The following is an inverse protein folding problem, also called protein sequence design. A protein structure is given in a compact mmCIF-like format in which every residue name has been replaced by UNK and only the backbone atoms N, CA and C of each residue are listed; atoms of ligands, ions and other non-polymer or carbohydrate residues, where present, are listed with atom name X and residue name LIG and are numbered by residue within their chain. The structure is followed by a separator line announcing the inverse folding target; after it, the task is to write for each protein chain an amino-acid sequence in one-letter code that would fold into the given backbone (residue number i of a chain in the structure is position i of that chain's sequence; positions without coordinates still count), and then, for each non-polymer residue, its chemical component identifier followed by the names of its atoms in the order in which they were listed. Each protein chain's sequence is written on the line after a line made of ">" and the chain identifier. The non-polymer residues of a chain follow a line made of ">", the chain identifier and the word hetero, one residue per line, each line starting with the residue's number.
data_IF_853671707198
#
_entry.id   IF_853671707198
#
_cell.length_a   1.000
_cell.length_b   1.000
_cell.length_c   1.000
_cell.angle_alpha   90.00
_cell.angle_beta   90.00
_cell.angle_gamma   90.00
#
_symmetry.space_group_name_H-M   'P 1'
#
loop_
_entity.id
_entity.type
_entity.pdbx_description
1 polymer ?
#
# COMPACT_ATOMS: atom_id res chain seq x y z
N UNK A 1 -18.00 16.64 8.43
CA UNK A 1 -17.35 16.18 9.29
C UNK A 1 -17.95 14.85 9.81
N UNK A 2 -17.82 13.72 8.63
CA UNK A 2 -18.75 12.64 9.25
C UNK A 2 -17.82 11.24 10.34
N UNK A 3 -16.47 11.74 10.63
CA UNK A 3 -15.83 10.71 11.20
C UNK A 3 -16.53 11.17 12.98
N UNK A 4 -16.87 12.16 13.19
CA UNK A 4 -17.10 12.44 14.83
C UNK A 4 -18.34 12.06 15.31
N UNK A 5 -18.83 11.81 14.32
CA UNK A 5 -20.33 11.30 14.65
C UNK A 5 -20.70 9.74 15.03
N UNK A 6 -21.46 9.71 16.07
CA UNK A 6 -21.28 8.38 17.03
C UNK A 6 -20.71 7.70 18.13
N UNK A 7 -20.94 7.03 18.68
CA UNK A 7 -20.32 6.18 19.86
C UNK A 7 -19.21 5.35 19.24
N UNK A 8 -17.83 5.69 20.09
CA UNK A 8 -16.81 5.30 19.65
C UNK A 8 -16.02 5.36 18.23
N UNK A 9 -15.83 6.73 17.83
CA UNK A 9 -15.47 7.66 16.82
C UNK A 9 -13.93 6.86 16.32
N UNK A 10 -12.95 6.43 17.32
CA UNK A 10 -11.54 5.98 17.29
C UNK A 10 -11.49 5.04 15.99
N UNK A 11 -12.87 4.09 16.09
CA UNK A 11 -12.78 3.01 14.72
C UNK A 11 -13.04 3.05 13.81
N UNK A 12 -13.26 4.28 13.19
CA UNK A 12 -13.32 5.07 11.64
C UNK A 12 -12.01 5.85 11.25
N UNK A 13 -11.06 5.38 12.86
CA UNK A 13 -9.56 5.89 12.05
C UNK A 13 -8.58 5.25 11.09
N UNK A 14 -7.62 5.49 10.47
CA UNK A 14 -6.86 3.98 9.74
C UNK A 14 -5.93 3.64 10.70
N UNK A 15 -5.19 4.33 12.00
CA UNK A 15 -4.03 3.60 13.00
C UNK A 15 -5.21 2.66 13.44
N UNK A 16 -6.69 2.57 14.16
CA UNK A 16 -7.40 2.10 14.53
C UNK A 16 -7.92 0.52 13.75
N UNK A 17 -8.11 1.27 12.28
CA UNK A 17 -8.32 -0.10 11.48
C UNK A 17 -7.08 -1.04 10.67
N UNK A 18 -5.56 -0.54 10.76
CA UNK A 18 -4.48 -1.16 10.71
C UNK A 18 -4.15 -2.09 11.75
N UNK A 19 -4.34 -1.83 13.19
CA UNK A 19 -4.21 -2.65 13.98
C UNK A 19 -4.92 -3.66 14.10
N UNK A 20 -5.55 -4.24 13.20
CA UNK A 20 -6.40 -5.33 13.47
C UNK A 20 -5.25 -6.56 13.07
N UNK A 21 -5.57 -7.46 14.01
CA UNK A 21 -4.67 -9.02 13.63
C UNK A 21 -5.07 -10.13 13.24
N UNK A 22 -6.25 -9.87 13.04
CA UNK A 22 -7.00 -10.93 11.74
C UNK A 22 -6.80 -10.80 10.45
N UNK A 23 -5.66 -11.55 9.80
CA UNK A 23 -5.72 -11.56 8.07
C UNK A 23 -5.86 -13.09 8.49
N UNK A 24 -7.07 -13.03 7.43
CA UNK A 24 -7.98 -14.71 6.77
C UNK A 24 -6.97 -15.06 5.49
N UNK A 25 -6.50 -16.41 5.40
CA UNK A 25 -6.11 -16.92 4.73
C UNK A 25 -7.25 -17.22 3.06
N UNK A 26 -6.50 -17.13 2.09
CA UNK A 26 -6.81 -16.97 1.01
C UNK A 26 -8.33 -17.39 0.40
N UNK A 27 -8.50 -18.61 1.33
CA UNK A 27 -9.33 -19.69 1.28
C UNK A 27 -10.88 -19.25 1.64
N UNK A 28 -10.66 -18.14 2.93
CA UNK A 28 -12.30 -18.27 2.91
C UNK A 28 -12.66 -16.68 2.31
N UNK A 29 -13.52 -16.99 1.91
CA UNK A 29 -14.71 -16.18 0.95
C UNK A 29 -15.43 -14.99 1.52
N UNK A 30 -16.65 -15.87 2.26
CA UNK A 30 -17.79 -14.87 2.87
C UNK A 30 -17.28 -15.78 4.53
N UNK A 31 -17.65 -14.40 5.27
CA UNK A 31 -18.25 -14.59 7.04
C UNK A 31 -19.33 -14.17 6.97
N UNK A 32 -20.45 -15.28 7.65
CA UNK A 32 -21.26 -14.93 8.57
C UNK A 32 -21.46 -14.46 9.75
N UNK A 33 -22.51 -13.41 9.92
CA UNK A 33 -21.80 -13.00 11.64
C UNK A 33 -23.22 -13.11 11.97
N UNK A 34 -23.86 -14.50 12.84
CA UNK A 34 -25.09 -14.22 13.23
C UNK A 34 -25.60 -14.07 14.82
N UNK A 35 -26.29 -12.84 15.04
CA UNK A 35 -26.00 -12.66 16.55
C UNK A 35 -27.72 -11.57 16.97
N UNK A 36 -28.15 -11.62 18.18
CA UNK A 36 -29.55 -10.86 18.23
C UNK A 36 -29.63 -9.49 19.36
N UNK A 37 -30.18 -8.35 18.97
CA UNK A 37 -29.74 -7.42 19.49
C UNK A 37 -30.29 -7.21 20.71
N UNK A 38 -31.85 -8.19 21.06
CA UNK A 38 -32.36 -8.20 22.29
C UNK A 38 -32.16 -9.16 23.76
N UNK A 39 -32.22 -8.46 24.71
CA UNK A 39 -32.32 -9.13 25.80
C UNK A 39 -33.17 -10.00 26.74
N UNK A 40 -34.39 -9.36 26.01
CA UNK A 40 -35.77 -9.13 26.32
C UNK A 40 -36.73 -9.99 26.03
N UNK A 41 -36.65 -10.59 24.74
CA UNK A 41 -37.59 -11.20 23.88
C UNK A 41 -37.70 -13.09 24.41
N UNK A 42 -36.68 -13.52 24.86
CA UNK A 42 -36.04 -14.77 25.73
C UNK A 42 -36.80 -14.88 27.22
N UNK A 43 -37.38 -14.17 28.04
CA UNK A 43 -37.54 -14.53 29.57
C UNK A 43 -38.62 -14.78 28.85
N UNK A 44 -39.42 -15.65 29.65
CA UNK A 44 -40.87 -16.59 30.14
C UNK A 44 -41.27 -15.63 31.55
N UNK A 45 -40.40 -15.57 32.26
CA UNK A 45 -40.56 -14.78 33.58
C UNK A 45 -40.22 -13.17 33.50
N UNK A 46 -41.14 -12.44 33.64
CA UNK A 46 -41.45 -10.67 33.77
C UNK A 46 -40.85 -10.34 34.51
N UNK A 47 -39.53 -10.84 34.68
CA UNK A 47 -39.13 -10.75 36.44
C UNK A 47 -37.84 -9.29 36.05
N UNK A 48 -37.99 -7.85 36.53
CA UNK A 48 -37.60 -6.56 36.35
C UNK A 48 -36.31 -6.71 37.37
N UNK A 49 -35.18 -7.61 37.44
CA UNK A 49 -33.96 -8.15 38.12
C UNK A 49 -32.89 -7.53 37.10
N UNK A 50 -32.30 -6.37 37.47
CA UNK A 50 -31.46 -5.57 36.82
C UNK A 50 -30.10 -6.25 36.51
N UNK A 51 -29.50 -7.57 36.21
CA UNK A 51 -28.91 -8.11 35.86
C UNK A 51 -28.89 -9.34 34.63
N UNK A 52 -28.45 -9.10 33.40
CA UNK A 52 -28.89 -10.23 32.58
C UNK A 52 -27.54 -11.32 32.94
N UNK A 53 -27.59 -12.25 33.86
CA UNK A 53 -26.69 -13.31 34.56
C UNK A 53 -26.45 -14.24 32.75
N UNK A 54 -26.87 -14.40 31.69
CA UNK A 54 -26.45 -14.76 30.48
C UNK A 54 -27.57 -14.24 29.66
N UNK A 55 -26.53 -13.09 29.35
CA UNK A 55 -26.82 -13.14 27.76
C UNK A 55 -25.75 -13.54 26.79
N UNK A 56 -25.95 -14.44 26.08
CA UNK A 56 -25.10 -15.52 25.18
C UNK A 56 -24.18 -14.69 23.91
N UNK A 57 -25.18 -13.70 23.54
CA UNK A 57 -24.87 -12.82 22.52
C UNK A 57 -24.18 -11.79 22.73
N UNK A 58 -23.96 -11.43 23.64
CA UNK A 58 -23.34 -10.03 24.25
C UNK A 58 -22.13 -10.12 23.57
N UNK A 59 -20.67 -11.13 23.75
CA UNK A 59 -19.70 -11.15 23.68
C UNK A 59 -19.30 -11.11 21.53
N UNK A 60 -20.66 -11.74 21.26
CA UNK A 60 -20.10 -11.68 19.48
C UNK A 60 -20.86 -10.52 18.90
N UNK A 61 -21.90 -9.22 19.75
CA UNK A 61 -21.97 -7.72 19.68
C UNK A 61 -20.82 -6.79 19.99
N UNK A 62 -20.17 -7.56 20.92
CA UNK A 62 -19.34 -6.60 21.52
C UNK A 62 -17.81 -6.46 20.21
N UNK A 63 -17.28 -7.74 19.61
CA UNK A 63 -16.95 -8.59 18.64
C UNK A 63 -17.12 -7.88 16.94
N UNK A 64 -18.69 -7.87 16.64
CA UNK A 64 -19.08 -7.03 15.84
C UNK A 64 -18.90 -5.87 15.81
N UNK A 65 -19.28 -4.97 16.78
CA UNK A 65 -18.77 -3.52 17.35
C UNK A 65 -17.04 -3.20 16.93
N UNK A 66 -16.53 -3.58 17.46
CA UNK A 66 -15.22 -3.35 17.78
C UNK A 66 -14.15 -3.89 16.30
N UNK A 67 -14.42 -5.58 16.37
CA UNK A 67 -13.57 -5.91 15.21
C UNK A 67 -13.67 -6.32 13.85
N UNK A 68 -14.91 -6.01 13.37
CA UNK A 68 -15.27 -6.42 12.53
C UNK A 68 -14.64 -4.80 11.51
N UNK A 69 -14.77 -4.23 11.85
CA UNK A 69 -14.41 -2.95 11.14
C UNK A 69 -12.93 -3.25 10.53
N UNK A 70 -12.03 -3.67 11.67
CA UNK A 70 -10.74 -3.99 11.17
C UNK A 70 -10.30 -5.05 10.43
N UNK A 71 -11.53 -6.39 10.71
CA UNK A 71 -11.30 -7.38 9.88
C UNK A 71 -11.52 -7.18 8.08
N UNK A 72 -12.52 -6.23 8.26
CA UNK A 72 -12.86 -5.81 6.71
C UNK A 72 -11.80 -4.85 5.76
N UNK A 73 -11.44 -4.12 7.20
CA UNK A 73 -10.05 -3.65 6.67
C UNK A 73 -8.89 -4.28 6.11
N UNK A 74 -8.43 -5.59 6.71
CA UNK A 74 -7.61 -6.28 6.74
C UNK A 74 -7.54 -7.37 5.32
N UNK A 75 -9.05 -7.77 5.36
CA UNK A 75 -9.22 -8.82 4.50
C UNK A 75 -10.72 -7.66 3.90
N UNK A 76 -10.28 -7.50 2.30
CA UNK A 76 -11.20 -6.72 1.45
C UNK A 76 -11.60 -7.51 0.67
N UNK A 77 -11.42 -8.66 0.36
CA UNK A 77 -11.51 -9.43 -0.61
C UNK A 77 -12.77 -10.71 0.16
N UNK A 78 -12.69 -10.28 1.10
CA UNK A 78 -13.51 -11.41 2.15
C UNK A 78 -15.02 -10.56 1.84
N UNK A 79 -16.20 -11.21 1.57
CA UNK A 79 -17.30 -10.87 2.31
C UNK A 79 -17.86 -10.77 3.64
N UNK A 80 -17.91 -9.90 4.71
CA UNK A 80 -18.42 -9.85 5.74
C UNK A 80 -20.22 -9.51 5.62
N UNK A 81 -20.88 -10.56 6.14
CA UNK A 81 -22.57 -10.32 6.19
C UNK A 81 -23.19 -10.73 7.58
N UNK A 82 -23.59 -9.47 7.96
CA UNK A 82 -24.66 -9.69 9.54
C UNK A 82 -25.81 -10.36 9.07
N UNK A 83 -26.42 -11.24 10.18
CA UNK A 83 -27.82 -10.94 10.21
C UNK A 83 -28.13 -11.42 11.49
N UNK A 84 -29.71 -10.54 11.82
CA UNK A 84 -30.01 -10.46 12.98
C UNK A 84 -31.49 -11.24 13.16
N UNK A 85 -31.20 -11.76 14.77
CA UNK A 85 -32.87 -12.39 15.00
C UNK A 85 -32.91 -13.75 14.25
N UNK A 86 -32.41 -13.77 13.12
CA UNK A 86 -32.79 -15.17 12.69
C UNK A 86 -32.56 -16.77 13.78
N UNK A 87 -31.69 -16.62 14.21
CA UNK A 87 -31.45 -17.72 15.15
C UNK A 87 -31.04 -17.68 16.63
N UNK A 88 -31.53 -18.24 17.18
CA UNK A 88 -31.59 -18.39 19.02
C UNK A 88 -30.39 -18.11 19.65
N UNK A 89 -29.39 -19.17 18.81
CA UNK A 89 -27.45 -18.87 19.55
C UNK A 89 -26.82 -18.09 18.21
N UNK A 90 -25.93 -17.42 19.07
CA UNK A 90 -25.13 -16.50 18.49
C UNK A 90 -23.55 -17.64 17.91
N UNK A 91 -23.87 -17.27 16.33
CA UNK A 91 -22.52 -17.78 15.36
C UNK A 91 -22.29 -17.52 14.66
N UNK A 92 -20.48 -17.80 14.21
CA UNK A 92 -20.33 -17.19 13.11
C UNK A 92 -19.69 -18.24 11.96
N UNK A 93 -20.19 -18.09 10.76
CA UNK A 93 -20.41 -19.05 10.01
C UNK A 93 -18.87 -18.66 8.48
N UNK A 94 -18.33 -19.24 7.86
CA UNK A 94 -17.28 -19.18 7.37
C UNK A 94 -17.24 -19.72 5.98
N UNK A 95 -17.29 -19.32 5.10
CA UNK A 95 -17.25 -20.56 3.50
C UNK A 95 -16.51 -20.10 3.17
N UNK A 96 -15.75 -21.43 2.52
CA UNK A 96 -14.50 -21.60 2.05
C UNK A 96 -15.24 -21.52 0.23
N UNK A 97 -13.70 -21.07 -0.37
CA UNK A 97 -13.63 -21.44 -2.22
C UNK A 97 -13.96 -22.57 -2.42
N UNK A 98 -13.65 -24.16 -1.59
CA UNK A 98 -14.15 -25.44 -1.85
C UNK A 98 -15.23 -25.79 -1.86
N UNK A 99 -16.35 -24.79 -1.33
CA UNK A 99 -17.78 -24.87 -0.98
C UNK A 99 -18.03 -25.46 0.03
N UNK A 100 -17.13 -26.00 0.70
CA UNK A 100 -16.86 -25.94 2.35
C UNK A 100 -17.35 -25.28 3.38
N UNK A 101 -17.63 -25.36 4.83
CA UNK A 101 -18.29 -24.23 5.56
C UNK A 101 -16.99 -24.27 6.86
N UNK A 102 -17.45 -23.61 7.65
CA UNK A 102 -16.77 -23.63 9.43
C UNK A 102 -17.53 -22.93 10.28
N UNK A 103 -18.47 -23.49 11.30
CA UNK A 103 -19.09 -22.90 11.97
C UNK A 103 -18.05 -22.77 13.49
N UNK A 104 -18.66 -21.89 13.90
CA UNK A 104 -17.90 -21.10 15.14
C UNK A 104 -18.94 -20.82 16.51
N UNK A 105 -19.26 -21.73 17.13
CA UNK A 105 -20.11 -21.54 17.97
C UNK A 105 -19.87 -20.48 18.89
N UNK A 106 -20.26 -19.03 19.44
CA UNK A 106 -20.03 -18.13 20.08
C UNK A 106 -20.89 -18.16 21.24
N UNK A 107 -21.67 -18.89 21.65
CA UNK A 107 -22.36 -18.30 23.00
C UNK A 107 -21.71 -18.68 23.92
N UNK A 108 -22.20 -17.12 24.97
CA UNK A 108 -21.77 -16.82 26.04
C UNK A 108 -20.02 -16.54 26.10
N UNK A 109 -19.50 -16.43 25.14
CA UNK A 109 -17.89 -16.16 24.60
C UNK A 109 -17.85 -14.69 24.85
N UNK A 110 -16.33 -14.36 25.20
CA UNK A 110 -16.06 -13.19 25.33
C UNK A 110 -15.38 -12.68 23.80
N UNK A 111 -15.82 -11.20 23.26
CA UNK A 111 -14.93 -11.00 22.28
C UNK A 111 -13.29 -11.08 21.83
N UNK A 112 -13.12 -11.19 22.93
CA UNK A 112 -11.08 -11.86 23.03
C UNK A 112 -11.36 -13.24 22.55
N UNK A 113 -12.21 -13.96 23.61
CA UNK A 113 -11.87 -15.49 22.86
C UNK A 113 -12.16 -16.12 21.59
N UNK A 114 -13.32 -15.27 21.26
CA UNK A 114 -13.95 -15.28 19.92
C UNK A 114 -13.01 -15.07 18.61
N UNK A 115 -11.98 -13.45 18.89
CA UNK A 115 -10.96 -13.26 17.94
C UNK A 115 -9.49 -14.30 18.25
N UNK A 116 -9.43 -14.99 19.24
CA UNK A 116 -8.25 -16.19 19.04
C UNK A 116 -8.83 -16.78 18.33
N UNK A 117 -9.89 -17.75 18.92
CA UNK A 117 -10.10 -18.83 17.71
C UNK A 117 -10.37 -18.87 16.57
N UNK A 118 -10.64 -17.57 16.04
CA UNK A 118 -10.66 -17.03 14.57
C UNK A 118 -8.93 -17.00 13.81
N UNK A 119 -8.42 -16.67 15.04
CA UNK A 119 -7.05 -16.35 14.15
C UNK A 119 -6.01 -17.69 13.98
N UNK A 120 -6.52 -18.55 15.60
CA UNK A 120 -5.94 -19.53 15.38
C UNK A 120 -6.62 -21.09 14.15
N UNK A 121 -7.81 -20.48 13.55
CA UNK A 121 -8.24 -21.59 12.72
C UNK A 121 -8.15 -21.02 11.49
N UNK A 122 -8.04 -19.84 10.73
CA UNK A 122 -8.78 -19.07 9.62
C UNK A 122 -7.66 -17.75 9.44
N UNK A 123 -6.85 -17.30 10.16
CA UNK A 123 -5.87 -16.88 10.27
C UNK A 123 -4.45 -17.41 9.45
N UNK A 124 -3.65 -16.27 8.78
CA UNK A 124 -2.33 -17.07 8.74
C UNK A 124 -1.53 -16.97 9.68
N UNK A 125 -0.29 -17.59 9.31
CA UNK A 125 0.73 -17.75 10.56
C UNK A 125 1.54 -16.53 10.26
N UNK A 126 2.03 -16.08 11.38
CA UNK A 126 3.01 -14.84 11.26
C UNK A 126 4.28 -15.24 10.32
N UNK A 127 4.84 -16.72 10.09
CA UNK A 127 5.83 -16.74 8.94
C UNK A 127 5.51 -16.77 7.82
N UNK A 128 3.94 -16.66 7.15
CA UNK A 128 3.48 -16.68 5.87
C UNK A 128 3.07 -15.29 5.79
N UNK A 129 2.77 -14.30 6.95
CA UNK A 129 3.11 -12.92 6.61
C UNK A 129 4.36 -12.35 6.64
N UNK A 130 5.12 -12.87 7.58
CA UNK A 130 6.92 -12.51 7.09
C UNK A 130 6.96 -12.74 5.48
N UNK A 131 6.68 -14.18 5.12
CA UNK A 131 7.21 -14.65 3.90
C UNK A 131 6.25 -13.47 3.10
N UNK A 132 5.17 -13.41 2.90
CA UNK A 132 4.15 -12.29 2.14
C UNK A 132 4.54 -10.61 2.16
N UNK A 133 5.35 -10.81 3.23
CA UNK A 133 6.00 -9.16 2.90
C UNK A 133 7.46 -9.18 2.65
N UNK A 134 8.25 -9.97 2.64
CA UNK A 134 9.48 -10.07 1.89
C UNK A 134 9.48 -10.52 0.23
N UNK A 135 8.12 -11.17 -0.44
CA UNK A 135 8.28 -11.69 -1.80
C UNK A 135 7.22 -10.13 -2.34
N UNK A 136 6.68 -9.42 -1.66
CA UNK A 136 5.78 -7.92 -1.98
C UNK A 136 6.86 -7.25 -2.94
N UNK A 137 6.48 -7.35 -4.53
CA UNK A 137 7.31 -7.15 -5.22
C UNK A 137 7.53 -5.54 -5.16
N UNK A 138 6.54 -4.68 -5.20
CA UNK A 138 7.56 -3.41 -4.70
C UNK A 138 8.13 -2.88 -3.82
N UNK A 139 8.29 -3.70 -2.68
CA UNK A 139 9.52 -3.45 -1.74
C UNK A 139 10.91 -3.98 -1.91
N UNK A 140 10.75 -5.45 -2.55
CA UNK A 140 12.01 -5.58 -3.34
C UNK A 140 12.47 -4.89 -4.41
N UNK A 141 11.70 -4.27 -5.43
CA UNK A 141 12.32 -3.42 -6.63
C UNK A 141 12.21 -1.87 -5.49
N UNK A 142 11.90 -1.65 -4.55
CA UNK A 142 12.66 -0.27 -4.08
C UNK A 142 13.68 -0.26 -3.53
N UNK A 143 13.94 -1.46 -2.67
CA UNK A 143 15.20 -1.79 -1.81
C UNK A 143 16.46 -2.24 -3.09
N UNK A 144 15.92 -2.44 -4.72
CA UNK A 144 16.84 -2.83 -5.39
C UNK A 144 17.56 -1.49 -5.84
N UNK A 145 18.49 -1.37 -5.33
CA UNK A 145 19.49 -0.17 -5.80
C UNK A 145 20.14 -0.34 -7.54
N UNK A 146 20.07 -1.17 -7.69
CA UNK A 146 20.78 -1.46 -9.18
C UNK A 146 19.20 -0.90 -10.18
N UNK A 147 18.00 -0.69 -9.67
CA UNK A 147 17.05 -0.20 -10.53
C UNK A 147 17.11 1.29 -10.29
N UNK A 148 17.16 2.00 -11.84
CA UNK A 148 17.14 3.76 -11.44
C UNK A 148 15.75 4.24 -12.21
N UNK A 149 14.94 4.88 -12.07
CA UNK A 149 14.00 5.93 -12.31
C UNK A 149 13.01 6.78 -11.55
N UNK A 150 12.34 6.93 -11.79
CA UNK A 150 11.02 7.50 -10.73
C UNK A 150 10.62 6.70 -9.90
N UNK A 151 10.81 7.45 -8.81
CA UNK A 151 10.25 6.53 -7.55
C UNK A 151 11.41 5.50 -6.85
N UNK A 152 12.13 5.78 -7.45
CA UNK A 152 13.81 4.93 -6.88
C UNK A 152 14.72 5.14 -6.09
N UNK A 153 15.75 5.13 -5.44
CA UNK A 153 16.67 5.32 -4.27
C UNK A 153 17.05 6.51 -5.73
N UNK A 154 17.58 5.54 -6.63
CA UNK A 154 18.36 6.89 -7.65
C UNK A 154 17.37 6.85 -9.14
N UNK A 155 17.37 8.32 -9.51
CA UNK A 155 16.97 8.51 -10.61
C UNK A 155 17.52 8.27 -12.09
N UNK A 156 18.79 8.69 -11.67
CA UNK A 156 19.67 8.75 -13.07
C UNK A 156 21.12 8.17 -12.70
N UNK A 157 21.64 7.32 -13.51
CA UNK A 157 23.77 6.69 -13.26
C UNK A 157 24.16 8.21 -12.83
N UNK A 158 23.89 9.53 -13.18
CA UNK A 158 24.82 10.98 -12.89
C UNK A 158 24.72 10.92 -11.53
N UNK A 159 24.28 10.05 -10.45
CA UNK A 159 24.21 10.44 -8.92
C UNK A 159 25.23 9.38 -8.53
N UNK A 160 25.62 8.55 -8.91
CA UNK A 160 26.60 7.62 -8.28
C UNK A 160 28.12 8.34 -8.94
N UNK A 161 29.09 8.04 -7.81
CA UNK A 161 30.72 8.92 -8.03
C UNK A 161 30.96 7.90 -9.11
N UNK A 162 31.80 8.72 -9.71
CA UNK A 162 32.47 7.95 -10.88
C UNK A 162 32.12 8.23 -11.98
N UNK A 163 30.64 8.10 -12.49
CA UNK A 163 30.36 8.40 -13.57
C UNK A 163 30.14 9.82 -14.55
N UNK A 164 29.55 9.94 -15.31
CA UNK A 164 29.46 10.93 -16.09
C UNK A 164 27.90 11.81 -15.52
N UNK A 165 28.48 13.49 -15.18
CA UNK A 165 27.88 13.89 -14.42
C UNK A 165 26.74 14.32 -15.60
N UNK A 166 25.74 15.15 -15.11
CA UNK A 166 24.57 15.23 -16.09
C UNK A 166 25.28 16.73 -16.59
N UNK A 167 24.73 16.89 -18.19
CA UNK A 167 25.30 17.78 -18.98
C UNK A 167 24.71 19.11 -18.20
N UNK A 168 23.46 19.08 -17.66
CA UNK A 168 22.02 20.52 -17.43
C UNK A 168 23.36 20.85 -15.62
N UNK A 169 24.02 20.04 -15.37
CA UNK A 169 24.75 20.24 -13.91
C UNK A 169 26.21 20.68 -14.79
N UNK A 170 27.13 19.85 -14.85
CA UNK A 170 28.28 20.10 -15.29
C UNK A 170 28.47 19.90 -17.19
N UNK A 171 28.81 20.67 -17.77
CA UNK A 171 28.81 21.24 -18.94
C UNK A 171 29.89 20.23 -19.35
N UNK A 172 29.27 19.38 -20.51
CA UNK A 172 30.34 18.30 -20.99
C UNK A 172 31.58 18.79 -21.67
N UNK A 173 32.75 18.37 -21.78
CA UNK A 173 33.99 18.92 -22.72
C UNK A 173 33.28 19.31 -24.39
N UNK A 174 34.04 19.69 -24.89
CA UNK A 174 32.92 20.41 -26.22
C UNK A 174 33.40 18.89 -27.33
N UNK A 175 34.18 18.18 -27.51
CA UNK A 175 34.53 16.90 -28.14
C UNK A 175 33.68 15.79 -27.50
N UNK A 176 32.68 15.79 -26.69
CA UNK A 176 31.54 15.13 -26.20
C UNK A 176 30.88 15.76 -26.94
N UNK A 177 30.49 17.07 -27.57
CA UNK A 177 28.68 17.31 -27.81
C UNK A 177 29.04 17.48 -29.52
N UNK A 178 27.78 16.59 -29.45
CA UNK A 178 27.40 16.71 -30.66
C UNK A 178 27.18 18.00 -31.95
N UNK A 179 27.20 19.18 -31.48
CA UNK A 179 27.23 20.31 -31.92
C UNK A 179 28.79 20.34 -32.57
N UNK A 180 29.89 20.20 -31.99
CA UNK A 180 31.19 20.74 -32.09
C UNK A 180 31.69 18.95 -32.85
N UNK A 181 31.49 17.96 -32.82
CA UNK A 181 31.70 16.45 -33.40
C UNK A 181 31.04 16.21 -34.57
N UNK A 182 29.64 16.98 -35.37
CA UNK A 182 29.37 16.71 -36.27
C UNK A 182 29.02 18.26 -37.52
N UNK A 183 29.13 18.75 -36.79
CA UNK A 183 28.74 20.45 -37.51
C UNK A 183 29.84 21.47 -37.66
N UNK A 184 30.99 21.17 -36.68
CA UNK A 184 32.05 22.15 -36.63
C UNK A 184 33.62 21.36 -36.72
N UNK A 185 33.74 20.38 -37.20
CA UNK A 185 34.67 19.26 -37.55
C UNK A 185 35.49 20.42 -38.40
N UNK A 186 34.80 21.29 -39.70
CA UNK A 186 35.52 21.69 -40.55
C UNK A 186 36.03 22.85 -40.01
N UNK A 187 35.33 23.51 -39.61
CA UNK A 187 35.42 24.84 -39.14
C UNK A 187 36.51 25.01 -38.14
N UNK A 188 36.89 24.01 -36.81
CA UNK A 188 37.26 23.63 -35.66
C UNK A 188 38.75 23.33 -36.61
N UNK A 189 38.99 22.52 -36.85
CA UNK A 189 40.30 22.10 -37.73
C UNK A 189 40.38 23.44 -38.19
N UNK A 190 39.75 24.48 -38.93
CA UNK A 190 40.24 25.90 -39.86
C UNK A 190 40.64 26.10 -38.67
N UNK A 191 40.09 26.65 -37.46
CA UNK A 191 39.96 27.68 -36.10
C UNK A 191 41.48 27.26 -35.86
N UNK A 192 42.00 25.29 -35.01
CA UNK A 192 43.03 25.36 -34.95
C UNK A 192 44.39 25.60 -35.28
N UNK A 193 44.18 25.20 -36.70
CA UNK A 193 45.00 25.74 -37.99
C UNK A 193 45.52 27.64 -37.92
N UNK A 194 44.32 28.37 -37.87
CA UNK A 194 44.11 30.01 -37.42
C UNK A 194 44.78 30.66 -36.56
N UNK A 195 44.38 29.91 -35.37
CA UNK A 195 45.08 29.88 -34.04
C UNK A 195 46.63 29.78 -33.91
N UNK A 196 47.02 28.08 -34.57
CA UNK A 196 48.40 27.95 -34.40
C UNK A 196 49.25 28.39 -35.66
N UNK A 197 48.72 28.67 -36.72
CA UNK A 197 49.76 29.15 -38.05
C UNK A 197 50.02 30.81 -37.87
N UNK A 198 48.71 31.34 -38.18
CA UNK A 198 48.03 32.36 -38.54
C UNK A 198 48.15 33.33 -36.94
N UNK A 199 48.20 33.30 -35.48
CA UNK A 199 48.64 33.80 -34.18
C UNK A 199 47.49 34.50 -33.58
N UNK A 200 45.88 34.16 -34.40
CA UNK A 200 45.01 35.30 -34.29
C UNK A 200 44.25 34.98 -32.58
N UNK A 201 43.46 35.83 -31.83
CA UNK A 201 43.45 35.36 -30.48
C UNK A 201 42.00 34.69 -30.35
N UNK A 202 41.81 34.22 -29.30
CA UNK A 202 40.68 32.99 -29.06
C UNK A 202 38.89 33.79 -28.90
N UNK A 203 39.02 35.00 -28.75
CA UNK A 203 37.85 35.62 -28.72
C UNK A 203 36.68 35.92 -29.64
N UNK A 204 37.02 35.80 -30.81
CA UNK A 204 36.53 36.04 -32.30
C UNK A 204 35.77 35.06 -32.96
N UNK A 205 35.53 34.12 -31.85
CA UNK A 205 34.29 33.21 -32.56
C UNK A 205 32.95 33.00 -32.41
N UNK A 206 32.31 33.26 -33.91
CA UNK A 206 31.00 33.56 -33.94
C UNK A 206 30.98 32.23 -34.42
N UNK A 207 29.21 31.64 -34.19
CA UNK A 207 28.60 30.23 -34.84
C UNK A 207 28.48 30.25 -36.17
N UNK A 208 28.64 29.61 -36.93
CA UNK A 208 28.11 29.34 -38.66
C UNK A 208 26.76 30.35 -38.62
N UNK A 209 26.20 30.75 -39.33
CA UNK A 209 24.92 31.07 -39.97
C UNK A 209 24.00 30.05 -40.14
N UNK A 210 24.45 29.18 -40.56
CA UNK A 210 23.99 27.93 -40.67
C UNK A 210 23.17 27.27 -39.83
N UNK A 211 23.94 27.01 -38.40
CA UNK A 211 23.88 26.56 -36.95
C UNK A 211 23.43 27.43 -36.00
N UNK A 212 22.78 28.80 -36.66
CA UNK A 212 22.11 29.86 -35.74
C UNK A 212 20.62 29.67 -36.31
N UNK A 213 20.51 29.24 -37.72
CA UNK A 213 19.48 29.82 -38.47
C UNK A 213 18.68 28.42 -37.96
N UNK A 214 19.56 26.76 -37.83
CA UNK A 214 18.71 25.79 -37.74
C UNK A 214 18.15 25.72 -36.13
N UNK A 215 18.89 26.42 -35.25
CA UNK A 215 18.43 26.27 -33.37
C UNK A 215 17.68 27.23 -33.14
N UNK A 216 18.17 29.17 -33.64
CA UNK A 216 17.75 29.79 -32.80
C UNK A 216 16.87 30.73 -33.67
N UNK A 217 15.74 29.99 -34.67
CA UNK A 217 14.57 30.57 -35.46
C UNK A 217 13.64 29.34 -35.25
N UNK A 218 12.98 30.10 -33.84
CA UNK A 218 11.55 29.78 -33.94
C UNK A 218 10.78 30.15 -34.78
#
# INVERSE_FOLDING_TARGET
>A
MGFLFGPAPIRRTIPYLQSGKLILKNRVKIMEVHYNMYWKQYRKDKSHLLYPQHDAHIGLREFYFWNIPQIQYMNPNVQIVRFLEMTPNPFIRCWLQDGKDILFDCDSQTKESIMKRLIQTLGKTEEQLEFEASINVKQVSEENDAIFGVDRKRFCMCEVPGQCPCPSVIKLPKNLRGKFTKYLTDDLIKQEKEIVEDGKDFEDYRPPQIAIDRFFQS
#
